data_IF_909997033299
#
_entry.id   IF_909997033299
#
_cell.length_a   1.000
_cell.length_b   1.000
_cell.length_c   1.000
_cell.angle_alpha   90.00
_cell.angle_beta   90.00
_cell.angle_gamma   90.00
#
_symmetry.space_group_name_H-M   'P 1'
#
loop_
_entity.id
_entity.type
_entity.pdbx_description
1 polymer ?
#
# COMPACT_ATOMS: atom_id res chain seq x y z
N UNK A 1 -21.14 21.91 -37.62
CA UNK A 1 -20.20 21.08 -38.23
C UNK A 1 -19.26 21.68 -37.01
N UNK A 2 -19.35 22.91 -36.35
CA UNK A 2 -18.29 23.46 -35.60
C UNK A 2 -18.18 23.27 -34.02
N UNK A 3 -19.49 22.59 -33.45
CA UNK A 3 -19.68 22.15 -32.13
C UNK A 3 -18.83 21.33 -31.96
N UNK A 4 -19.04 20.08 -32.26
CA UNK A 4 -18.37 18.69 -32.40
C UNK A 4 -16.91 18.40 -32.02
N UNK A 5 -16.28 20.21 -32.46
CA UNK A 5 -14.48 20.10 -32.37
C UNK A 5 -14.22 20.40 -30.93
N UNK A 6 -15.43 21.50 -30.43
CA UNK A 6 -14.93 22.05 -29.51
C UNK A 6 -15.09 21.27 -27.77
N UNK A 7 -16.29 20.54 -27.85
CA UNK A 7 -16.79 19.63 -27.09
C UNK A 7 -15.83 18.36 -26.55
N UNK A 8 -14.34 17.87 -27.64
CA UNK A 8 -13.26 16.65 -27.33
C UNK A 8 -12.43 17.27 -26.37
N UNK A 9 -12.17 18.72 -26.34
CA UNK A 9 -10.91 18.90 -25.13
C UNK A 9 -11.86 18.69 -23.66
N UNK A 10 -12.90 19.49 -23.43
CA UNK A 10 -14.12 19.52 -22.86
C UNK A 10 -14.48 17.90 -22.11
N UNK A 11 -14.36 17.06 -23.18
CA UNK A 11 -14.63 15.30 -22.40
C UNK A 11 -13.72 14.66 -22.21
N UNK A 12 -12.36 14.98 -22.75
CA UNK A 12 -11.50 14.47 -22.34
C UNK A 12 -10.88 14.72 -20.95
N UNK A 13 -10.97 16.16 -20.94
CA UNK A 13 -10.69 16.98 -19.30
C UNK A 13 -11.78 16.40 -18.23
N UNK A 14 -12.52 16.05 -18.41
CA UNK A 14 -13.69 15.25 -17.90
C UNK A 14 -13.36 13.76 -17.64
N UNK A 15 -12.90 12.95 -18.56
CA UNK A 15 -12.41 11.54 -18.36
C UNK A 15 -11.17 11.61 -17.33
N UNK A 16 -10.30 12.38 -18.10
CA UNK A 16 -8.87 12.52 -17.29
C UNK A 16 -9.59 12.50 -15.42
N UNK A 17 -10.19 13.33 -15.11
CA UNK A 17 -10.39 14.24 -14.20
C UNK A 17 -11.28 13.05 -13.32
N UNK A 18 -12.37 12.20 -13.87
CA UNK A 18 -12.84 11.18 -13.52
C UNK A 18 -12.31 10.08 -13.22
N UNK A 19 -11.04 9.88 -13.81
CA UNK A 19 -10.27 8.86 -13.94
C UNK A 19 -8.93 9.04 -12.09
N UNK A 20 -8.85 9.97 -12.27
CA UNK A 20 -7.93 10.90 -11.21
C UNK A 20 -8.84 10.51 -9.67
N UNK A 21 -10.24 10.56 -9.80
CA UNK A 21 -10.30 11.05 -8.86
C UNK A 21 -11.22 9.77 -8.29
N UNK A 22 -11.68 8.89 -9.40
CA UNK A 22 -12.61 7.39 -9.29
C UNK A 22 -11.03 6.49 -8.85
N UNK A 23 -10.13 6.84 -9.20
CA UNK A 23 -8.96 6.24 -8.92
C UNK A 23 -8.84 6.24 -7.36
N UNK A 24 -8.37 7.26 -6.89
CA UNK A 24 -8.36 8.27 -5.23
C UNK A 24 -9.56 7.73 -4.50
N UNK A 25 -10.50 7.38 -4.94
CA UNK A 25 -11.68 7.24 -4.35
C UNK A 25 -11.72 5.88 -3.99
N UNK A 26 -11.43 5.12 -4.72
CA UNK A 26 -10.94 3.54 -4.76
C UNK A 26 -10.40 3.43 -3.26
N UNK A 27 -8.97 3.85 -3.63
CA UNK A 27 -8.17 3.78 -2.48
C UNK A 27 -8.64 4.17 -1.02
N UNK A 28 -9.17 5.38 -0.76
CA UNK A 28 -9.93 5.38 0.18
C UNK A 28 -10.76 4.79 0.64
N UNK A 29 -11.86 4.53 -0.23
CA UNK A 29 -12.89 3.43 0.28
C UNK A 29 -12.69 1.91 0.59
N UNK A 30 -11.66 1.76 -0.01
CA UNK A 30 -10.78 0.33 0.61
C UNK A 30 -11.30 0.44 1.67
N UNK A 31 -10.17 1.13 2.37
CA UNK A 31 -9.54 1.27 3.42
C UNK A 31 -10.85 2.18 4.63
N UNK A 32 -11.50 2.94 3.90
CA UNK A 32 -12.69 3.41 4.93
C UNK A 32 -13.77 2.38 5.18
N UNK A 33 -14.05 1.53 4.06
CA UNK A 33 -14.89 0.31 4.76
C UNK A 33 -14.20 -0.76 5.30
N UNK A 34 -13.07 -1.07 5.68
CA UNK A 34 -12.41 -2.03 6.32
C UNK A 34 -12.51 -1.54 7.48
N UNK A 35 -12.24 0.02 7.70
CA UNK A 35 -12.03 0.52 9.35
C UNK A 35 -13.34 0.31 9.69
N UNK A 36 -14.73 0.80 8.95
CA UNK A 36 -15.30 1.09 9.52
C UNK A 36 -16.12 -0.31 9.90
N UNK A 37 -15.64 -1.61 9.46
CA UNK A 37 -16.01 -3.13 9.46
C UNK A 37 -15.12 -3.34 11.11
N UNK A 38 -13.76 -2.67 11.42
CA UNK A 38 -13.06 -2.78 12.40
C UNK A 38 -13.75 -2.06 13.50
N UNK A 39 -14.40 -0.90 13.04
CA UNK A 39 -15.06 0.11 14.40
C UNK A 39 -16.34 -0.73 14.67
N UNK A 40 -17.06 -1.58 13.68
CA UNK A 40 -18.62 -2.07 14.12
C UNK A 40 -18.18 -3.23 14.90
N UNK A 41 -17.14 -4.27 14.38
CA UNK A 41 -17.23 -5.36 15.25
C UNK A 41 -16.40 -5.10 16.61
N UNK A 42 -15.49 -3.59 16.53
CA UNK A 42 -14.91 -2.93 17.79
C UNK A 42 -16.11 -3.06 18.70
N UNK A 43 -16.96 -1.88 18.32
CA UNK A 43 -18.04 -1.54 19.17
C UNK A 43 -18.87 -2.80 19.70
N UNK A 44 -19.03 -3.85 18.65
CA UNK A 44 -20.20 -4.97 18.84
C UNK A 44 -19.65 -5.73 20.13
N UNK A 45 -18.23 -6.01 20.06
CA UNK A 45 -17.93 -7.28 21.20
C UNK A 45 -18.22 -5.94 22.27
N UNK A 46 -17.53 -4.78 22.13
CA UNK A 46 -17.55 -3.97 23.52
C UNK A 46 -18.49 -3.62 24.52
N UNK A 47 -19.98 -3.41 23.09
CA UNK A 47 -21.14 -3.22 23.91
C UNK A 47 -22.20 -4.65 24.36
N UNK A 48 -21.86 -5.67 23.28
CA UNK A 48 -22.85 -6.58 23.29
C UNK A 48 -22.02 -7.90 24.02
N UNK A 49 -20.52 -7.83 24.33
CA UNK A 49 -20.04 -8.73 25.33
C UNK A 49 -19.00 -8.46 26.14
N UNK A 50 -19.31 -6.82 26.42
CA UNK A 50 -18.30 -6.26 27.55
C UNK A 50 -17.05 -6.69 27.67
N UNK A 51 -16.54 -6.69 26.43
CA UNK A 51 -15.02 -7.38 25.68
C UNK A 51 -14.16 -5.69 25.27
N UNK A 52 -13.12 -5.75 26.88
CA UNK A 52 -12.37 -4.45 26.61
C UNK A 52 -11.04 -4.97 25.30
N UNK A 53 -11.31 -4.00 24.01
CA UNK A 53 -10.17 -4.04 22.83
C UNK A 53 -8.62 -3.77 23.47
N UNK A 54 -7.63 -4.41 22.94
CA UNK A 54 -6.61 -4.01 23.47
C UNK A 54 -5.99 -3.59 21.84
N UNK A 55 -4.90 -2.72 21.88
CA UNK A 55 -4.06 -2.08 20.90
C UNK A 55 -3.69 -3.00 20.05
N UNK A 56 -2.74 -4.42 20.23
CA UNK A 56 -2.83 -5.35 19.68
C UNK A 56 -4.03 -6.31 18.62
N UNK A 57 -5.08 -6.27 19.77
CA UNK A 57 -6.36 -7.19 19.02
C UNK A 57 -7.06 -5.94 18.08
N UNK A 58 -6.86 -4.54 18.50
CA UNK A 58 -7.24 -3.68 16.90
C UNK A 58 -6.11 -3.45 16.16
N UNK A 59 -5.18 -3.80 15.94
CA UNK A 59 -4.02 -3.97 14.90
C UNK A 59 -4.49 -5.20 14.30
N UNK A 60 -4.77 -6.40 14.88
CA UNK A 60 -4.87 -7.66 14.53
C UNK A 60 -5.78 -7.64 13.55
N UNK A 61 -7.37 -6.84 14.35
CA UNK A 61 -8.62 -6.92 13.66
C UNK A 61 -8.41 -6.25 12.41
N UNK A 62 -7.86 -4.68 12.49
CA UNK A 62 -7.45 -3.83 11.64
C UNK A 62 -6.88 -4.77 10.05
N UNK A 63 -5.73 -5.19 10.31
CA UNK A 63 -4.93 -6.54 9.32
C UNK A 63 -5.88 -7.38 8.48
N UNK A 64 -7.14 -7.61 9.45
CA UNK A 64 -8.17 -8.41 8.76
C UNK A 64 -9.24 -8.07 7.73
N UNK A 65 -9.81 -6.88 8.92
CA UNK A 65 -10.74 -5.99 7.72
C UNK A 65 -10.19 -5.04 6.62
N UNK A 66 -9.47 -4.61 7.24
CA UNK A 66 -8.31 -3.49 6.09
C UNK A 66 -8.04 -4.54 4.92
N UNK A 67 -6.80 -4.93 5.17
CA UNK A 67 -6.28 -5.36 4.41
C UNK A 67 -6.66 -7.35 3.96
N UNK A 68 -7.13 -7.91 4.55
CA UNK A 68 -7.74 -9.23 4.59
C UNK A 68 -9.05 -9.05 3.43
N UNK A 69 -9.96 -8.04 4.18
CA UNK A 69 -11.08 -8.08 3.70
C UNK A 69 -11.74 -6.89 2.80
N UNK A 70 -11.35 -5.53 3.37
CA UNK A 70 -11.60 -4.55 2.62
C UNK A 70 -10.99 -4.35 1.23
N UNK A 71 -9.26 -4.46 1.50
CA UNK A 71 -8.74 -3.76 -0.10
C UNK A 71 -9.38 -5.21 -1.01
N UNK A 72 -9.36 -6.28 -0.51
CA UNK A 72 -10.17 -7.34 -1.51
C UNK A 72 -11.23 -7.30 -2.41
N UNK A 73 -12.22 -6.99 -1.39
CA UNK A 73 -13.24 -6.75 -1.87
C UNK A 73 -13.65 -5.64 -2.69
N UNK A 74 -12.80 -4.41 -2.31
CA UNK A 74 -13.25 -3.12 -2.94
C UNK A 74 -12.49 -3.38 -4.38
N UNK A 75 -11.33 -3.79 -4.47
CA UNK A 75 -10.35 -4.67 -5.60
C UNK A 75 -12.17 -5.50 -6.45
N UNK A 76 -12.48 -6.43 -5.76
CA UNK A 76 -13.17 -7.13 -6.83
C UNK A 76 -14.77 -6.61 -7.16
N UNK A 77 -15.83 -5.83 -6.58
CA UNK A 77 -16.37 -5.05 -6.51
C UNK A 77 -16.31 -4.05 -7.61
N UNK A 78 -15.20 -3.41 -7.18
CA UNK A 78 -14.72 -2.47 -8.55
C UNK A 78 -14.87 -3.04 -9.91
N UNK A 79 -14.27 -4.31 -10.06
CA UNK A 79 -14.19 -5.19 -11.97
C UNK A 79 -15.24 -5.42 -11.85
N UNK A 80 -16.46 -6.02 -10.60
CA UNK A 80 -17.87 -6.19 -11.67
C UNK A 80 -18.64 -5.02 -11.67
N UNK A 81 -18.59 -3.92 -11.01
CA UNK A 81 -19.24 -2.59 -11.22
C UNK A 81 -18.74 -2.15 -12.24
N UNK A 82 -17.56 -1.64 -12.71
CA UNK A 82 -17.21 -1.04 -13.99
C UNK A 82 -17.77 -1.26 -15.19
N UNK A 83 -18.12 -2.26 -15.70
CA UNK A 83 -18.86 -2.30 -17.10
C UNK A 83 -20.08 -1.56 -16.73
N UNK A 84 -21.35 -2.26 -15.60
CA UNK A 84 -22.38 -1.46 -15.65
C UNK A 84 -22.16 0.09 -15.14
N UNK A 85 -21.15 0.53 -14.49
CA UNK A 85 -20.88 2.28 -14.42
C UNK A 85 -20.51 3.08 -15.28
N UNK A 86 -19.69 2.18 -16.41
CA UNK A 86 -19.35 2.95 -17.33
C UNK A 86 -20.83 2.72 -18.75
N UNK A 87 -21.14 1.75 -18.40
CA UNK A 87 -22.52 1.90 -19.29
C UNK A 87 -23.34 2.96 -19.78
N UNK A 88 -24.33 3.16 -17.81
CA UNK A 88 -24.57 4.53 -17.26
C UNK A 88 -23.60 5.45 -18.09
N UNK A 89 -22.51 5.35 -17.73
CA UNK A 89 -21.88 7.01 -17.86
C UNK A 89 -22.07 7.09 -20.06
N UNK A 90 -21.72 6.27 -20.35
CA UNK A 90 -21.99 6.54 -21.77
C UNK A 90 -23.57 6.61 -22.05
N UNK A 91 -24.12 6.48 -21.65
CA UNK A 91 -25.38 6.78 -21.86
C UNK A 91 -25.83 8.41 -21.16
N UNK A 92 -25.11 8.65 -20.62
CA UNK A 92 -25.34 10.15 -19.35
C UNK A 92 -24.23 10.83 -20.77
N UNK A 93 -22.89 10.81 -20.71
CA UNK A 93 -21.93 11.51 -21.03
C UNK A 93 -20.90 11.01 -21.97
N UNK A 94 -21.38 10.25 -23.21
CA UNK A 94 -20.97 9.87 -24.58
C UNK A 94 -19.70 9.42 -23.78
N UNK A 95 -19.39 8.49 -22.87
CA UNK A 95 -18.48 8.74 -22.28
C UNK A 95 -17.69 7.34 -23.57
N UNK A 96 -16.38 7.10 -23.88
CA UNK A 96 -15.51 6.55 -24.75
C UNK A 96 -15.97 5.06 -24.63
N UNK A 97 -16.08 3.49 -25.21
CA UNK A 97 -16.20 2.67 -24.67
C UNK A 97 -14.61 2.27 -24.33
N UNK A 98 -14.34 1.67 -23.71
CA UNK A 98 -13.33 0.30 -23.38
C UNK A 98 -12.79 -0.56 -24.65
N UNK A 99 -11.60 -0.43 -24.70
CA UNK A 99 -10.60 -1.37 -25.62
C UNK A 99 -10.75 -2.87 -24.88
N UNK A 100 -11.39 -2.78 -24.03
CA UNK A 100 -11.46 -4.60 -23.46
C UNK A 100 -11.91 -4.75 -22.21
N UNK A 101 -12.23 -5.55 -21.44
CA UNK A 101 -12.74 -6.14 -20.02
C UNK A 101 -11.29 -5.59 -19.09
N UNK A 102 -11.78 -4.84 -18.41
CA UNK A 102 -11.04 -4.43 -16.97
C UNK A 102 -10.26 -5.88 -16.08
N UNK A 103 -8.68 -6.20 -16.42
CA UNK A 103 -8.68 -7.81 -15.33
C UNK A 103 -7.35 -7.05 -14.71
N UNK A 104 -7.40 -8.10 -13.67
CA UNK A 104 -5.89 -7.93 -12.67
C UNK A 104 -5.54 -9.49 -13.55
N UNK A 105 -4.24 -8.91 -13.56
CA UNK A 105 -3.65 -10.52 -14.18
C UNK A 105 -2.78 -11.02 -12.96
N UNK A 106 -3.25 -12.37 -12.58
CA UNK A 106 -3.30 -13.31 -11.57
C UNK A 106 -2.35 -14.72 -12.10
N UNK A 107 -1.51 -15.04 -11.81
CA UNK A 107 -0.95 -16.41 -12.07
C UNK A 107 0.53 -16.86 -11.27
N UNK A 108 0.18 -18.29 -11.34
CA UNK A 108 1.56 -18.55 -10.46
C UNK A 108 2.93 -18.40 -11.19
N UNK A 109 3.76 -17.59 -10.35
CA UNK A 109 5.08 -17.05 -10.90
C UNK A 109 5.86 -18.01 -11.45
N UNK A 110 6.21 -17.74 -12.63
CA UNK A 110 7.22 -18.30 -13.31
C UNK A 110 8.85 -18.07 -13.49
N UNK A 111 9.88 -19.03 -13.39
CA UNK A 111 11.03 -18.97 -12.43
C UNK A 111 11.76 -17.72 -12.97
N UNK A 112 11.42 -16.77 -14.46
CA UNK A 112 12.00 -15.50 -14.55
C UNK A 112 11.13 -14.27 -14.11
N UNK A 113 10.17 -14.56 -12.98
CA UNK A 113 9.14 -13.80 -12.20
C UNK A 113 9.62 -14.21 -10.70
N UNK A 114 9.76 -15.50 -10.55
CA UNK A 114 11.25 -15.30 -9.39
C UNK A 114 11.57 -14.86 -9.26
N UNK A 115 12.85 -14.53 -10.17
CA UNK A 115 13.70 -13.70 -10.37
C UNK A 115 13.61 -12.40 -9.78
N UNK A 116 12.48 -11.52 -10.78
CA UNK A 116 12.06 -10.53 -10.68
C UNK A 116 11.39 -9.90 -8.91
N UNK A 117 10.81 -11.26 -8.58
CA UNK A 117 10.56 -11.27 -6.94
C UNK A 117 11.99 -10.33 -6.26
N UNK A 118 13.03 -11.79 -6.53
CA UNK A 118 14.22 -11.54 -5.98
C UNK A 118 14.57 -10.70 -6.01
N UNK A 119 15.09 -9.85 -6.76
CA UNK A 119 15.42 -8.33 -7.51
C UNK A 119 14.79 -7.39 -7.09
N UNK A 120 13.32 -7.32 -7.26
CA UNK A 120 12.48 -6.30 -6.79
C UNK A 120 12.86 -6.21 -5.68
N UNK A 121 12.14 -7.40 -4.67
CA UNK A 121 12.84 -7.13 -2.97
C UNK A 121 14.08 -6.77 -2.50
N UNK A 122 15.17 -7.25 -3.06
CA UNK A 122 16.51 -6.48 -3.09
C UNK A 122 16.81 -4.87 -3.37
N UNK A 123 15.87 -4.61 -4.49
CA UNK A 123 15.89 -3.16 -4.64
C UNK A 123 15.02 -2.58 -4.06
N UNK A 124 13.90 -2.87 -3.11
CA UNK A 124 12.75 -2.27 -2.40
C UNK A 124 14.26 -1.80 -1.08
N UNK A 125 14.77 -3.13 -0.73
CA UNK A 125 15.82 -3.26 0.74
C UNK A 125 16.75 -1.86 -0.16
N UNK A 126 17.07 -1.86 -0.87
CA UNK A 126 18.46 -1.28 -1.27
C UNK A 126 18.02 0.45 -0.95
N UNK A 127 17.08 0.56 -1.87
CA UNK A 127 16.26 1.93 -1.49
C UNK A 127 16.38 2.43 -0.75
N UNK A 128 15.20 1.30 0.87
CA UNK A 128 15.07 1.45 1.98
C UNK A 128 16.64 2.36 2.99
N UNK A 129 17.54 1.55 2.35
CA UNK A 129 19.06 1.71 3.06
C UNK A 129 18.80 3.14 2.74
N UNK A 130 18.76 3.75 1.48
CA UNK A 130 19.64 5.06 0.86
C UNK A 130 17.95 6.05 1.50
N UNK A 131 17.00 5.44 1.68
CA UNK A 131 15.92 6.62 1.88
C UNK A 131 16.64 6.78 3.22
N UNK A 132 16.80 5.61 4.13
CA UNK A 132 17.37 5.48 5.53
C UNK A 132 18.33 6.40 5.96
N UNK A 133 19.42 6.74 4.86
CA UNK A 133 20.59 7.60 5.52
C UNK A 133 19.85 9.27 5.11
N UNK A 134 19.23 9.25 3.93
CA UNK A 134 19.04 10.87 3.88
C UNK A 134 18.05 11.24 4.48
N UNK A 135 17.34 10.59 5.23
CA UNK A 135 16.24 10.90 6.12
C UNK A 135 16.70 11.26 7.69
N UNK A 136 18.14 10.28 7.96
CA UNK A 136 18.79 10.39 9.18
C UNK A 136 19.53 11.93 9.07
N UNK A 137 19.85 12.23 7.83
CA UNK A 137 20.74 13.68 7.54
C UNK A 137 20.12 14.60 7.78
N UNK A 138 19.09 14.50 7.34
CA UNK A 138 17.86 15.50 6.99
C UNK A 138 17.30 15.87 8.11
N UNK A 139 17.05 14.42 8.98
CA UNK A 139 16.97 14.96 10.51
C UNK A 139 18.21 15.45 11.58
N UNK A 140 19.50 15.50 11.22
CA UNK A 140 20.11 15.75 11.68
C UNK A 140 20.44 17.73 11.46
N UNK A 141 20.23 17.62 10.05
CA UNK A 141 20.69 19.27 9.83
C UNK A 141 19.44 19.89 10.23
N UNK A 142 18.01 19.59 10.53
CA UNK A 142 17.12 20.10 10.26
C UNK A 142 15.84 20.23 11.63
N UNK A 143 16.69 19.67 12.35
CA UNK A 143 15.86 18.97 13.62
C UNK A 143 14.58 18.59 13.97
N UNK A 144 14.31 17.46 12.31
CA UNK A 144 13.15 17.01 11.96
C UNK A 144 12.43 16.20 13.01
N UNK A 145 11.30 16.48 13.83
CA UNK A 145 10.62 15.03 14.53
C UNK A 145 10.15 14.18 13.44
N UNK A 146 11.10 13.11 13.83
CA UNK A 146 10.12 11.77 12.89
C UNK A 146 8.84 11.03 13.66
N UNK A 147 7.99 10.61 12.63
CA UNK A 147 7.28 10.09 12.97
C UNK A 147 7.30 8.60 12.40
N UNK A 148 6.24 7.82 13.48
CA UNK A 148 6.68 6.39 13.55
C UNK A 148 5.29 5.77 13.25
N UNK A 149 5.32 4.03 12.24
CA UNK A 149 3.96 2.99 11.82
C UNK A 149 3.42 2.86 13.30
N UNK A 150 2.72 3.13 13.42
CA UNK A 150 1.73 2.94 14.94
C UNK A 150 2.08 0.77 14.59
N UNK A 151 1.86 0.18 13.66
CA UNK A 151 2.00 -1.21 13.77
C UNK A 151 3.61 -1.12 14.52
N UNK A 152 4.41 -0.59 14.10
CA UNK A 152 6.21 -0.68 14.76
C UNK A 152 6.03 -0.14 15.94
N UNK A 153 5.24 0.96 16.12
CA UNK A 153 5.00 1.12 17.93
C UNK A 153 4.57 0.45 18.87
N UNK A 154 3.61 -0.58 18.40
CA UNK A 154 2.53 -1.08 18.90
C UNK A 154 3.45 -2.72 18.95
N UNK A 155 4.42 -2.99 18.06
CA UNK A 155 5.29 -4.03 17.90
C UNK A 155 6.75 -3.89 18.81
N UNK A 156 6.68 -2.68 19.18
CA UNK A 156 7.89 -2.36 19.99
C UNK A 156 7.52 -2.89 21.63
N UNK A 157 6.28 -2.32 21.83
CA UNK A 157 5.55 -2.24 23.05
C UNK A 157 5.03 -3.86 23.28
N UNK A 158 5.18 -4.79 22.32
CA UNK A 158 4.70 -6.17 22.14
C UNK A 158 4.76 -6.57 20.80
N UNK A 159 6.32 -6.84 21.17
CA UNK A 159 6.86 -7.72 20.43
C UNK A 159 6.86 -8.70 19.22
N UNK A 160 6.02 -9.92 20.16
CA UNK A 160 5.65 -10.94 19.94
C UNK A 160 4.63 -10.86 18.64
N UNK A 161 4.12 -9.35 18.73
CA UNK A 161 2.68 -9.43 17.67
C UNK A 161 3.79 -9.80 16.52
N UNK A 162 5.07 -9.01 16.43
CA UNK A 162 5.90 -9.00 15.59
C UNK A 162 5.86 -10.03 14.36
N UNK A 163 6.23 -11.05 15.37
CA UNK A 163 6.34 -12.71 14.69
C UNK A 163 4.75 -12.96 14.16
N UNK A 164 3.57 -12.56 14.16
CA UNK A 164 2.12 -12.94 13.63
C UNK A 164 2.14 -11.86 12.39
N UNK A 165 3.04 -10.82 12.27
CA UNK A 165 2.95 -9.89 11.05
C UNK A 165 3.96 -10.45 10.24
N UNK A 166 4.58 -11.04 9.91
CA UNK A 166 5.54 -11.89 9.33
C UNK A 166 4.91 -12.56 8.05
N UNK A 167 4.24 -13.66 8.66
CA UNK A 167 3.22 -14.48 7.83
C UNK A 167 1.59 -13.89 7.17
N UNK A 168 1.05 -12.59 8.07
CA UNK A 168 0.17 -11.73 7.71
C UNK A 168 0.84 -11.10 6.41
N UNK A 169 2.13 -10.64 6.42
CA UNK A 169 2.43 -9.58 5.53
C UNK A 169 2.17 -10.18 4.12
N UNK A 170 2.55 -11.91 3.80
CA UNK A 170 2.45 -12.66 2.46
C UNK A 170 0.74 -12.93 2.38
N UNK A 171 0.58 -13.39 3.67
CA UNK A 171 -1.31 -13.89 3.42
C UNK A 171 -2.26 -12.56 2.89
N UNK A 172 -2.19 -11.53 3.66
CA UNK A 172 -2.97 -10.50 4.09
C UNK A 172 -2.58 -9.07 3.20
N UNK A 173 -1.34 -8.45 3.88
CA UNK A 173 -0.68 -7.14 3.70
C UNK A 173 -0.60 -7.24 2.12
N UNK A 174 0.37 -7.78 1.32
CA UNK A 174 0.96 -7.79 0.33
C UNK A 174 -0.38 -7.97 -0.68
N UNK A 175 -0.55 -9.40 -0.46
CA UNK A 175 -1.59 -9.55 -1.33
C UNK A 175 -3.17 -8.74 -1.55
N UNK A 176 -3.77 -8.00 -0.30
CA UNK A 176 -4.83 -7.37 0.11
C UNK A 176 -4.59 -5.88 -0.75
N UNK A 177 -3.33 -5.26 -0.61
CA UNK A 177 -2.67 -3.88 -0.51
C UNK A 177 -3.04 -3.97 -2.37
N UNK A 178 -1.92 -4.73 -2.60
CA UNK A 178 -1.48 -4.87 -3.91
C UNK A 178 -2.92 -5.02 -4.87
N UNK A 179 -3.37 -6.31 -4.54
CA UNK A 179 -4.89 -5.91 -5.54
C UNK A 179 -5.51 -4.71 -5.39
N UNK A 180 -5.66 -3.61 -4.27
CA UNK A 180 -6.78 -2.86 -4.70
C UNK A 180 -5.51 -1.49 -4.95
N UNK A 181 -4.31 -1.32 -5.23
CA UNK A 181 -3.30 -0.29 -5.33
C UNK A 181 -2.64 -0.84 -6.81
N UNK A 182 -2.63 -1.76 -7.10
CA UNK A 182 -1.51 -2.36 -8.59
C UNK A 182 -2.41 -2.30 -9.80
N UNK A 183 -3.69 -3.46 -8.83
CA UNK A 183 -4.88 -4.14 -9.47
C UNK A 183 -5.80 -2.77 -10.02
N UNK A 184 -6.18 -2.36 -9.22
CA UNK A 184 -7.15 -1.48 -9.46
C UNK A 184 -6.88 0.11 -9.87
N UNK A 185 -6.36 0.64 -8.62
CA UNK A 185 -5.98 2.10 -8.64
C UNK A 185 -4.86 1.90 -9.75
N UNK A 186 -3.91 1.75 -9.55
CA UNK A 186 -2.92 1.95 -11.42
C UNK A 186 -3.33 1.33 -12.20
N UNK A 187 -4.17 0.56 -12.54
CA UNK A 187 -4.74 0.13 -13.13
C UNK A 187 -5.57 0.87 -14.28
N UNK A 188 -6.66 1.65 -13.04
CA UNK A 188 -7.52 2.73 -13.45
C UNK A 188 -6.99 3.55 -13.85
N UNK A 189 -5.48 4.21 -13.53
CA UNK A 189 -4.92 5.45 -14.06
C UNK A 189 -4.26 4.78 -15.32
N UNK A 190 -3.39 3.57 -15.49
CA UNK A 190 -2.77 3.79 -16.64
C UNK A 190 -3.74 3.54 -18.04
N UNK A 191 -4.97 3.10 -17.35
CA UNK A 191 -6.19 2.87 -18.77
C UNK A 191 -5.99 4.19 -19.70
N UNK A 192 -6.15 5.45 -18.96
CA UNK A 192 -6.28 6.61 -19.76
C UNK A 192 -4.56 7.33 -19.76
N UNK A 193 -3.79 7.21 -18.92
CA UNK A 193 -2.38 8.65 -18.48
C UNK A 193 -1.56 7.15 -19.40
N UNK A 194 -1.45 6.11 -19.54
CA UNK A 194 -0.46 5.19 -19.83
C UNK A 194 0.17 4.34 -18.74
N UNK A 195 0.98 3.67 -18.78
CA UNK A 195 1.86 2.80 -18.18
C UNK A 195 3.27 3.59 -16.74
N UNK A 196 3.48 4.79 -17.50
CA UNK A 196 4.46 5.61 -16.88
C UNK A 196 3.31 6.26 -15.31
N UNK A 197 2.85 7.16 -15.66
CA UNK A 197 1.59 7.76 -15.18
C UNK A 197 0.78 7.17 -13.93
N UNK A 198 0.42 5.51 -14.34
CA UNK A 198 -0.35 4.63 -14.14
C UNK A 198 0.51 4.02 -12.70
N UNK A 199 1.92 3.68 -12.90
CA UNK A 199 2.75 3.73 -11.65
C UNK A 199 2.89 4.83 -10.55
N UNK A 200 3.79 5.90 -11.67
CA UNK A 200 3.99 6.87 -10.79
C UNK A 200 2.96 7.52 -9.83
N UNK A 201 1.53 8.08 -10.34
CA UNK A 201 0.36 8.21 -9.51
C UNK A 201 -0.12 7.47 -8.38
N UNK A 202 -0.16 6.52 -8.69
CA UNK A 202 -0.66 4.91 -7.73
C UNK A 202 0.40 5.02 -7.02
N UNK A 203 1.43 5.24 -7.08
CA UNK A 203 2.72 4.94 -5.65
C UNK A 203 2.30 6.39 -5.02
N UNK A 204 2.61 7.70 -5.01
CA UNK A 204 2.15 8.84 -4.75
C UNK A 204 0.91 8.83 -4.05
N UNK A 205 0.06 7.88 -4.34
CA UNK A 205 -1.74 7.96 -3.84
C UNK A 205 -1.29 6.95 -2.70
N UNK A 206 -0.92 5.36 -2.72
CA UNK A 206 -0.68 4.54 -1.77
C UNK A 206 0.82 5.17 -0.79
N UNK A 207 1.43 5.63 -1.29
CA UNK A 207 2.53 6.27 0.11
C UNK A 207 1.24 7.88 1.12
N UNK A 208 0.34 8.26 0.39
CA UNK A 208 -0.59 8.95 1.15
C UNK A 208 -1.70 8.57 1.68
N UNK A 209 -1.71 7.47 1.42
CA UNK A 209 -3.05 6.78 1.56
C UNK A 209 -2.27 6.19 3.58
N UNK A 210 -1.40 6.18 3.85
CA UNK A 210 -0.25 5.72 4.83
C UNK A 210 -0.17 6.84 5.73
N UNK A 211 -0.39 8.18 5.53
CA UNK A 211 -0.56 9.07 6.25
C UNK A 211 -0.91 9.07 7.93
N UNK A 212 -2.00 8.60 7.57
CA UNK A 212 -3.38 8.38 9.09
C UNK A 212 -2.51 6.91 10.30
N UNK A 213 -1.70 6.04 9.62
CA UNK A 213 -1.04 5.31 10.17
C UNK A 213 0.21 5.46 10.98
N UNK A 214 0.73 6.99 11.14
CA UNK A 214 1.63 7.27 11.56
C UNK A 214 1.43 8.33 13.26
N UNK A 215 2.17 8.00 13.80
CA UNK A 215 2.28 8.37 15.26
C UNK A 215 3.47 9.13 15.62
N UNK A 216 3.03 9.95 16.66
CA UNK A 216 3.94 10.94 16.96
C UNK A 216 4.44 12.26 15.62
N UNK A 217 5.82 12.74 16.02
CA UNK A 217 6.51 13.44 15.24
C UNK A 217 5.46 14.69 14.51
N UNK A 218 6.55 15.61 14.04
CA UNK A 218 5.87 16.54 13.23
C UNK A 218 5.20 16.44 12.09
N UNK A 219 4.53 17.49 11.41
CA UNK A 219 3.64 17.34 10.23
C UNK A 219 4.66 17.23 9.07
N UNK A 220 6.17 17.76 9.16
CA UNK A 220 7.00 17.61 8.17
C UNK A 220 7.77 15.83 8.34
N UNK A 221 8.16 15.68 9.51
CA UNK A 221 8.20 14.13 9.64
C UNK A 221 7.40 13.25 9.26
N UNK A 222 6.17 13.55 9.46
CA UNK A 222 5.08 12.48 8.95
C UNK A 222 5.38 12.17 7.27
N UNK A 223 5.25 14.03 6.34
CA UNK A 223 5.25 13.80 5.28
C UNK A 223 6.85 13.04 4.58
N UNK A 224 7.89 13.36 5.31
CA UNK A 224 9.11 12.54 4.91
C UNK A 224 9.27 10.74 5.31
N UNK A 225 8.16 10.55 6.39
CA UNK A 225 8.34 9.07 6.61
C UNK A 225 7.41 8.62 5.38
N UNK A 226 5.89 9.29 4.83
CA UNK A 226 5.15 8.93 3.80
C UNK A 226 6.07 8.74 2.26
N UNK A 227 6.83 10.18 2.08
CA UNK A 227 7.45 10.10 0.83
C UNK A 227 8.17 9.02 1.06
N UNK A 228 9.02 8.21 1.74
CA UNK A 228 9.99 6.76 1.97
C UNK A 228 9.28 5.83 1.42
N UNK A 229 7.81 5.96 1.43
CA UNK A 229 7.13 4.73 0.71
C UNK A 229 7.16 4.64 -0.42
N UNK A 230 8.12 6.11 -1.45
CA UNK A 230 7.35 6.08 -2.71
C UNK A 230 8.29 5.31 -3.83
N UNK A 231 9.51 4.74 -2.88
CA UNK A 231 10.70 3.81 -3.55
C UNK A 231 9.85 2.46 -3.70
N UNK A 232 9.46 1.95 -2.32
CA UNK A 232 9.18 0.62 -2.45
C UNK A 232 8.00 0.37 -3.37
N UNK A 233 6.88 1.79 -3.29
CA UNK A 233 5.62 1.74 -4.18
C UNK A 233 5.86 1.73 -5.50
N UNK A 234 6.58 2.19 -6.27
CA UNK A 234 7.23 2.57 -7.41
C UNK A 234 8.09 1.20 -8.16
N UNK A 235 8.73 0.58 -7.67
CA UNK A 235 9.23 -1.20 -7.24
C UNK A 235 7.84 -2.15 -7.64
N UNK A 236 6.92 -1.74 -7.08
CA UNK A 236 5.70 -2.86 -6.51
C UNK A 236 4.98 -2.60 -7.67
N UNK A 237 4.74 -1.14 -8.27
CA UNK A 237 4.17 -0.78 -9.80
C UNK A 237 4.41 -1.25 -10.72
N UNK A 238 6.07 -0.85 -10.88
CA UNK A 238 6.80 -1.05 -12.02
C UNK A 238 7.12 -2.80 -12.23
N UNK A 239 6.90 -3.16 -11.21
CA UNK A 239 7.18 -4.55 -11.30
C UNK A 239 5.71 -5.33 -11.48
N UNK A 240 4.47 -4.89 -11.09
CA UNK A 240 3.40 -5.41 -11.71
C UNK A 240 3.43 -5.01 -13.52
N UNK A 241 3.54 -3.70 -13.60
CA UNK A 241 3.30 -3.27 -14.88
C UNK A 241 4.29 -4.33 -16.09
N UNK A 242 4.99 -4.59 -15.69
CA UNK A 242 6.22 -5.76 -16.76
C UNK A 242 5.42 -6.44 -16.65
N UNK A 243 5.04 -7.83 -15.53
CA UNK A 243 4.62 -9.03 -15.36
C UNK A 243 4.09 -9.47 -15.61
N UNK A 244 2.59 -8.21 -15.48
CA UNK A 244 0.61 -8.44 -15.46
C UNK A 244 0.85 -9.28 -14.69
N UNK A 245 0.95 -9.98 -13.40
CA UNK A 245 0.78 -10.91 -12.49
C UNK A 245 1.28 -10.10 -11.13
N UNK A 246 -0.22 -9.67 -10.56
CA UNK A 246 -0.19 -9.09 -9.34
C UNK A 246 0.08 -10.37 -7.82
N UNK A 247 0.39 -11.44 -8.17
CA UNK A 247 1.45 -12.20 -6.94
C UNK A 247 2.74 -11.55 -7.46
N UNK A 248 3.63 -11.13 -8.19
CA UNK A 248 5.35 -10.94 -7.78
C UNK A 248 4.99 -9.38 -7.20
N UNK A 249 4.07 -8.25 -7.33
CA UNK A 249 4.90 -7.40 -6.09
C UNK A 249 4.06 -8.01 -5.00
N UNK A 250 2.98 -8.57 -4.75
CA UNK A 250 2.57 -9.25 -3.63
C UNK A 250 3.47 -9.85 -2.25
N UNK A 251 4.80 -10.65 -3.50
CA UNK A 251 5.68 -11.67 -3.04
C UNK A 251 6.63 -10.17 -2.23
N UNK A 252 6.62 -9.55 -3.47
CA UNK A 252 7.78 -8.37 -3.00
C UNK A 252 7.59 -7.75 -1.67
N UNK A 253 6.45 -7.48 -1.92
CA UNK A 253 5.39 -6.42 -0.54
C UNK A 253 5.48 -7.34 0.47
N UNK A 254 5.29 -8.32 0.68
CA UNK A 254 5.30 -9.22 2.06
C UNK A 254 6.43 -9.56 2.25
N UNK A 255 7.73 -9.99 1.52
CA UNK A 255 8.66 -9.76 1.71
C UNK A 255 9.72 -8.62 2.21
N UNK A 256 9.29 -7.48 1.80
CA UNK A 256 9.65 -6.05 2.54
C UNK A 256 9.27 -6.53 3.82
N UNK A 257 7.66 -6.28 3.98
CA UNK A 257 7.25 -6.07 5.40
C UNK A 257 8.01 -6.90 6.35
N UNK A 258 8.14 -8.29 6.24
CA UNK A 258 8.40 -9.14 6.67
C UNK A 258 9.89 -9.05 7.64
N UNK A 259 10.59 -8.46 6.38
CA UNK A 259 11.73 -8.29 6.58
C UNK A 259 11.76 -7.37 7.55
N UNK A 260 11.12 -5.80 7.55
CA UNK A 260 10.96 -5.27 8.76
C UNK A 260 10.66 -5.74 9.82
N UNK A 261 9.50 -6.21 9.96
CA UNK A 261 9.42 -6.80 11.37
C UNK A 261 10.11 -7.90 12.04
N UNK A 262 10.69 -8.64 11.24
CA UNK A 262 11.78 -9.38 11.77
C UNK A 262 13.01 -9.17 12.12
N UNK A 263 13.24 -7.78 11.43
CA UNK A 263 14.44 -6.53 12.21
C UNK A 263 14.18 -5.99 13.35
N UNK A 264 12.67 -5.51 13.13
CA UNK A 264 12.30 -5.08 14.35
C UNK A 264 12.07 -5.82 15.79
N UNK A 265 11.96 -7.25 15.66
CA UNK A 265 11.71 -7.88 16.44
C UNK A 265 13.03 -8.67 17.33
N UNK A 266 13.79 -8.40 16.48
CA UNK A 266 15.39 -9.26 16.49
C UNK A 266 15.76 -7.86 17.86
N UNK A 267 16.07 -6.92 17.13
CA UNK A 267 16.45 -5.26 17.41
C UNK A 267 15.64 -5.40 19.14
N UNK A 268 14.92 -5.56 19.41
CA UNK A 268 13.65 -5.01 21.05
C UNK A 268 13.91 -5.87 21.18
N UNK A 269 14.09 -7.60 20.62
CA UNK A 269 14.45 -8.71 22.26
C UNK A 269 15.79 -8.93 22.25
N UNK A 270 16.67 -8.83 21.13
CA UNK A 270 18.46 -8.99 21.21
C UNK A 270 18.90 -7.98 21.41
N UNK A 271 18.45 -6.93 21.80
CA UNK A 271 19.42 -5.24 21.98
C UNK A 271 20.66 -5.59 22.57
N UNK A 272 20.65 -6.57 23.53
CA UNK A 272 21.63 -6.31 24.41
C UNK A 272 22.82 -7.29 24.20
N UNK A 273 22.48 -8.85 23.40
CA UNK A 273 23.17 -9.44 22.56
C UNK A 273 23.77 -8.85 21.66
N UNK A 274 23.18 -8.05 20.49
CA UNK A 274 23.44 -6.82 19.53
C UNK A 274 24.98 -6.86 20.15
N UNK A 275 24.97 -5.62 21.13
CA UNK A 275 25.78 -4.51 21.70
C UNK A 275 26.91 -5.12 22.30
N UNK A 276 26.60 -6.03 23.14
CA UNK A 276 27.81 -7.26 23.35
C UNK A 276 28.72 -7.94 22.48
N UNK A 277 27.58 -8.51 21.03
CA UNK A 277 28.42 -8.99 19.78
C UNK A 277 29.36 -7.74 19.05
N UNK A 278 28.54 -7.02 19.18
CA UNK A 278 29.42 -5.78 17.90
C UNK A 278 30.70 -5.08 18.97
N UNK A 279 30.45 -4.62 20.30
CA UNK A 279 31.58 -4.75 21.18
C UNK A 279 33.22 -5.59 21.14
N UNK A 280 32.52 -7.17 20.54
CA UNK A 280 33.60 -7.79 20.69
C UNK A 280 34.23 -8.14 19.55
N UNK A 281 33.54 -7.54 18.32
CA UNK A 281 33.87 -7.71 16.97
C UNK A 281 34.80 -6.03 16.51
N UNK A 282 34.87 -5.03 17.79
CA UNK A 282 35.47 -3.53 17.73
C UNK A 282 37.19 -3.96 18.59
N UNK A 283 36.92 -4.91 19.35
CA UNK A 283 37.81 -5.05 20.46
C UNK A 283 38.80 -6.17 19.73
N UNK A 284 38.54 -6.73 18.66
CA UNK A 284 39.30 -7.58 18.03
C UNK A 284 40.19 -7.35 16.98
#
# INVERSE_FOLDING_TARGET
MATATRDRPVLQAFQYGFTLFSALSLGVIGLGFGSILLLTIAFSLSLGAGVQITQVQTLVLGLITVQGIGCPVIAYTYIKLRPVIRAKLREVFSYSADSGEFAIGISVPSLREAGIVVLGYASAMGGLVVVAAIITTLVSLFGIETATNQAAEIGMENPDVLLLLIPASFLLIGPGEELLFRGVVQGRIRDYFGPISGVTIASVMFAGIHYPALSGGSVTGKLVAVSALLIPSLILGATYEYTDNIVVPSLIHGAYNATLFTGLYVTVKFSSELSSAAGTLTLG
#
